data_IF_509701854658
#
_entry.id   IF_509701854658
#
_cell.length_a   1.000
_cell.length_b   1.000
_cell.length_c   1.000
_cell.angle_alpha   90.00
_cell.angle_beta   90.00
_cell.angle_gamma   90.00
#
_symmetry.space_group_name_H-M   'P 1'
#
loop_
_entity.id
_entity.type
_entity.pdbx_description
1 polymer ?
#
# COMPACT_ATOMS: atom_id res chain seq x y z
N UNK A 1 -40.78 24.91 -76.23
CA UNK A 1 -39.45 23.54 -76.17
C UNK A 1 -39.01 22.71 -74.52
N UNK A 2 -39.93 21.69 -74.65
CA UNK A 2 -39.03 20.77 -74.14
C UNK A 2 -37.67 20.36 -73.22
N UNK A 3 -37.46 19.65 -72.17
CA UNK A 3 -37.38 19.11 -70.71
C UNK A 3 -35.97 19.06 -71.56
N UNK A 4 -35.30 18.77 -70.21
CA UNK A 4 -34.66 17.86 -69.94
C UNK A 4 -33.75 17.45 -68.31
N UNK A 5 -34.67 16.50 -67.84
CA UNK A 5 -34.05 16.05 -66.31
C UNK A 5 -32.50 15.24 -66.22
N UNK A 6 -31.90 15.28 -65.27
CA UNK A 6 -30.97 13.90 -65.74
C UNK A 6 -30.51 14.24 -63.58
N UNK A 7 -30.90 14.01 -62.88
CA UNK A 7 -30.93 12.51 -62.40
C UNK A 7 -29.40 11.98 -62.51
N UNK A 8 -28.43 12.02 -61.01
CA UNK A 8 -27.50 11.41 -60.70
C UNK A 8 -27.83 11.46 -58.88
N UNK A 9 -28.69 10.51 -58.30
CA UNK A 9 -28.61 10.03 -57.17
C UNK A 9 -27.80 9.27 -56.88
N UNK A 10 -26.66 8.56 -56.21
CA UNK A 10 -26.21 7.36 -55.62
C UNK A 10 -25.74 7.88 -54.50
N UNK A 11 -25.96 7.34 -53.07
CA UNK A 11 -25.37 6.80 -51.93
C UNK A 11 -24.16 8.08 -51.40
N UNK A 12 -24.33 8.68 -49.91
CA UNK A 12 -24.17 8.40 -49.02
C UNK A 12 -25.13 8.83 -47.27
N UNK A 13 -25.79 7.56 -47.46
CA UNK A 13 -26.99 8.10 -46.13
C UNK A 13 -25.37 7.02 -44.90
N UNK A 14 -25.63 7.34 -43.93
CA UNK A 14 -25.16 6.64 -42.78
C UNK A 14 -23.85 7.06 -42.21
N UNK A 15 -23.67 8.11 -41.41
CA UNK A 15 -22.37 7.82 -40.36
C UNK A 15 -22.56 9.57 -39.19
N UNK A 16 -24.17 9.72 -39.40
CA UNK A 16 -24.23 10.93 -37.48
C UNK A 16 -25.63 10.62 -37.44
N UNK A 17 -25.87 9.35 -36.60
CA UNK A 17 -26.41 8.84 -35.59
C UNK A 17 -26.38 7.47 -34.93
N UNK A 18 -25.35 7.17 -34.58
CA UNK A 18 -24.84 6.46 -33.43
C UNK A 18 -24.11 6.94 -32.49
N UNK A 19 -24.39 7.14 -31.45
CA UNK A 19 -24.09 7.79 -29.92
C UNK A 19 -25.14 8.26 -29.43
N UNK A 20 -26.27 7.92 -29.00
CA UNK A 20 -27.13 8.22 -28.16
C UNK A 20 -28.55 7.65 -28.29
N UNK A 21 -28.07 6.25 -28.22
CA UNK A 21 -29.49 5.08 -27.90
C UNK A 21 -28.81 3.88 -27.79
N UNK A 22 -28.49 3.60 -26.58
CA UNK A 22 -28.48 2.44 -25.91
C UNK A 22 -28.30 2.49 -24.37
N UNK A 23 -29.49 2.84 -23.18
CA UNK A 23 -29.33 1.64 -22.15
C UNK A 23 -30.72 2.38 -21.03
N UNK A 24 -32.24 2.28 -22.17
CA UNK A 24 -32.95 1.90 -21.18
C UNK A 24 -33.60 0.80 -21.98
N UNK A 25 -33.21 -0.73 -21.72
CA UNK A 25 -34.16 -2.00 -21.59
C UNK A 25 -34.83 -1.88 -20.29
N UNK A 26 -36.22 -1.43 -20.11
CA UNK A 26 -36.89 -1.99 -18.94
C UNK A 26 -37.20 -3.53 -19.10
N UNK A 27 -36.34 -4.43 -18.67
CA UNK A 27 -36.93 -5.81 -18.48
C UNK A 27 -37.60 -5.81 -16.71
N UNK A 28 -38.57 -5.77 -17.07
CA UNK A 28 -39.45 -6.32 -16.12
C UNK A 28 -39.92 -7.49 -16.69
N UNK A 29 -39.28 -8.67 -16.54
CA UNK A 29 -40.42 -10.37 -16.81
C UNK A 29 -39.27 -11.28 -16.41
N UNK A 30 -39.50 -11.90 -14.91
CA UNK A 30 -39.05 -13.03 -15.04
C UNK A 30 -37.78 -13.94 -15.63
N UNK A 31 -36.60 -13.19 -14.67
CA UNK A 31 -35.35 -13.39 -14.55
C UNK A 31 -34.98 -14.40 -13.48
N UNK A 32 -35.06 -15.81 -13.71
CA UNK A 32 -34.64 -16.98 -12.89
C UNK A 32 -33.20 -16.22 -11.80
N UNK A 33 -33.48 -15.53 -10.73
CA UNK A 33 -32.27 -15.02 -10.04
C UNK A 33 -31.25 -16.32 -10.54
N UNK A 34 -30.49 -16.32 -10.89
CA UNK A 34 -28.94 -17.37 -11.39
C UNK A 34 -28.14 -16.27 -10.16
N UNK A 35 -27.90 -17.10 -9.08
CA UNK A 35 -26.97 -17.11 -8.32
C UNK A 35 -25.52 -16.78 -8.43
N UNK A 36 -25.25 -15.77 -8.79
CA UNK A 36 -23.68 -15.65 -9.56
C UNK A 36 -22.78 -15.38 -8.25
N UNK A 37 -22.29 -16.48 -8.15
CA UNK A 37 -21.15 -16.93 -7.23
C UNK A 37 -19.90 -16.21 -8.21
N UNK A 38 -19.10 -15.76 -7.21
CA UNK A 38 -18.27 -15.09 -8.19
C UNK A 38 -16.80 -16.22 -8.31
N UNK A 39 -17.22 -17.23 -7.11
CA UNK A 39 -15.93 -17.91 -6.67
C UNK A 39 -16.76 -19.17 -5.91
N UNK A 40 -16.19 -20.06 -6.13
CA UNK A 40 -16.61 -21.45 -4.85
C UNK A 40 -14.96 -22.05 -4.55
N UNK A 41 -15.55 -22.41 -3.47
CA UNK A 41 -14.44 -23.17 -2.51
C UNK A 41 -15.02 -24.47 -2.37
N UNK A 42 -13.99 -25.56 -3.33
CA UNK A 42 -15.22 -27.02 -1.96
C UNK A 42 -13.50 -27.66 -1.31
N UNK A 43 -14.03 -27.87 -0.28
CA UNK A 43 -12.86 -28.26 0.41
C UNK A 43 -13.48 -29.47 1.59
N UNK A 44 -11.95 -30.08 1.32
CA UNK A 44 -12.39 -31.33 2.25
C UNK A 44 -12.30 -31.93 3.54
N UNK A 45 -12.96 -31.68 4.81
CA UNK A 45 -12.77 -32.19 5.83
C UNK A 45 -11.27 -32.16 6.06
N UNK A 46 -11.10 -33.36 6.17
CA UNK A 46 -9.38 -33.70 6.47
C UNK A 46 -7.89 -33.18 6.17
N UNK A 47 -8.80 -32.28 5.34
CA UNK A 47 -7.38 -31.25 4.88
C UNK A 47 -7.41 -30.04 5.54
N UNK A 48 -8.85 -30.09 6.44
CA UNK A 48 -8.73 -28.83 7.40
C UNK A 48 -7.90 -28.80 8.44
N UNK A 49 -7.03 -28.14 9.17
CA UNK A 49 -6.03 -28.04 9.89
C UNK A 49 -6.27 -27.57 11.14
N UNK A 50 -5.51 -26.92 12.23
CA UNK A 50 -6.20 -25.91 12.58
C UNK A 50 -6.88 -24.48 12.66
N UNK A 51 -6.08 -24.57 11.54
CA UNK A 51 -6.48 -23.23 10.59
C UNK A 51 -6.15 -23.17 8.91
N UNK A 52 -6.98 -22.39 8.51
CA UNK A 52 -7.22 -22.60 7.11
C UNK A 52 -7.36 -20.94 6.11
N UNK A 53 -6.76 -20.92 5.38
CA UNK A 53 -6.31 -19.49 4.96
C UNK A 53 -7.45 -19.72 3.35
N UNK A 54 -8.41 -18.80 2.98
CA UNK A 54 -8.90 -18.84 2.10
C UNK A 54 -8.42 -16.91 1.57
N UNK A 55 -8.07 -16.82 0.55
CA UNK A 55 -7.88 -15.59 0.01
C UNK A 55 -8.76 -15.36 -1.09
N UNK A 56 -9.63 -14.20 -0.90
CA UNK A 56 -11.05 -13.73 -1.44
C UNK A 56 -10.87 -12.32 -1.64
N UNK A 57 -11.69 -11.23 -2.44
CA UNK A 57 -11.29 -9.61 -2.91
C UNK A 57 -12.85 -8.80 -2.38
N UNK A 58 -12.62 -7.99 -2.06
CA UNK A 58 -13.34 -7.21 -1.26
C UNK A 58 -14.63 -6.96 -2.42
N UNK A 59 -15.82 -7.32 -1.05
CA UNK A 59 -16.66 -7.42 -1.91
C UNK A 59 -17.56 -8.62 -2.95
N UNK A 60 -16.81 -9.57 -2.97
CA UNK A 60 -16.57 -11.01 -3.94
C UNK A 60 -17.67 -11.60 -2.82
N UNK A 61 -18.62 -12.25 -3.79
CA UNK A 61 -19.85 -13.43 -3.34
C UNK A 61 -19.54 -14.63 -3.41
N UNK A 62 -18.87 -15.57 -2.41
CA UNK A 62 -18.15 -16.87 -2.49
C UNK A 62 -19.30 -17.55 -1.87
N UNK A 63 -18.75 -19.13 -2.60
CA UNK A 63 -19.70 -20.06 -2.22
C UNK A 63 -18.29 -21.32 -1.16
N UNK A 64 -18.72 -21.26 -0.07
CA UNK A 64 -18.03 -22.43 0.63
C UNK A 64 -18.61 -23.33 0.97
N UNK A 65 -18.09 -24.83 0.58
CA UNK A 65 -19.02 -26.14 1.00
C UNK A 65 -17.75 -27.32 1.38
N UNK A 66 -18.04 -27.96 1.99
CA UNK A 66 -17.44 -29.08 2.26
C UNK A 66 -18.29 -29.91 2.16
N UNK A 67 -17.11 -31.41 1.96
CA UNK A 67 -17.56 -32.55 2.09
C UNK A 67 -18.22 -33.31 2.68
N UNK A 68 -18.47 -32.88 3.85
CA UNK A 68 -18.73 -33.39 4.73
C UNK A 68 -20.27 -32.49 5.37
N UNK A 69 -21.05 -33.27 6.20
CA UNK A 69 -22.15 -32.14 6.77
C UNK A 69 -21.69 -31.24 7.55
N UNK A 70 -21.81 -30.27 7.75
CA UNK A 70 -21.62 -29.08 9.18
C UNK A 70 -22.90 -29.11 9.76
N UNK A 71 -22.66 -29.19 11.17
CA UNK A 71 -23.37 -29.06 12.47
C UNK A 71 -23.65 -27.61 12.33
N UNK A 72 -22.59 -27.03 12.65
CA UNK A 72 -22.40 -25.03 12.78
C UNK A 72 -21.50 -24.57 12.12
N UNK A 73 -22.11 -23.30 11.35
CA UNK A 73 -20.96 -21.91 11.17
C UNK A 73 -21.36 -21.04 11.87
N UNK A 74 -20.08 -21.02 12.90
CA UNK A 74 -19.96 -19.88 13.96
C UNK A 74 -19.32 -18.98 13.32
N UNK A 75 -19.84 -17.77 13.70
CA UNK A 75 -19.18 -16.53 13.64
C UNK A 75 -19.11 -15.62 12.15
N UNK A 76 -20.35 -16.30 11.23
CA UNK A 76 -20.44 -15.73 9.78
C UNK A 76 -21.39 -14.84 9.68
N UNK A 77 -20.83 -13.91 10.21
CA UNK A 77 -21.73 -12.52 9.72
C UNK A 77 -22.02 -12.18 8.11
N UNK A 78 -23.52 -11.63 7.97
CA UNK A 78 -23.64 -11.62 6.07
C UNK A 78 -23.63 -13.00 5.52
N UNK A 79 -24.04 -14.66 6.26
CA UNK A 79 -23.70 -15.44 5.33
C UNK A 79 -25.18 -15.97 5.18
N UNK A 80 -25.52 -16.71 4.11
CA UNK A 80 -26.66 -17.61 3.89
C UNK A 80 -26.04 -18.84 3.86
N UNK A 81 -26.85 -19.70 4.37
CA UNK A 81 -26.53 -21.46 4.79
C UNK A 81 -27.54 -21.80 3.37
N UNK A 82 -26.63 -22.57 2.30
CA UNK A 82 -27.47 -22.93 1.36
C UNK A 82 -28.13 -23.77 1.43
N UNK A 83 -27.35 -24.87 2.15
CA UNK A 83 -27.81 -26.77 2.59
C UNK A 83 -26.73 -26.93 3.72
N UNK A 84 -26.65 -27.99 4.26
CA UNK A 84 -26.02 -28.90 5.19
C UNK A 84 -24.24 -29.05 5.09
N UNK A 85 -23.82 -28.46 3.67
CA UNK A 85 -22.57 -28.40 3.50
C UNK A 85 -22.21 -27.37 3.18
N UNK A 86 -22.74 -26.53 2.78
CA UNK A 86 -22.38 -24.99 2.23
C UNK A 86 -23.05 -23.68 2.07
N UNK A 87 -22.31 -22.74 2.37
CA UNK A 87 -22.15 -21.71 2.95
C UNK A 87 -22.37 -20.46 1.49
N UNK A 88 -23.13 -19.48 1.76
CA UNK A 88 -22.24 -18.71 0.78
C UNK A 88 -22.23 -17.62 1.64
N UNK A 89 -20.94 -16.47 1.41
CA UNK A 89 -20.25 -15.44 2.03
C UNK A 89 -20.26 -14.25 0.78
N UNK A 90 -21.14 -13.05 1.32
CA UNK A 90 -20.50 -11.64 0.53
C UNK A 90 -19.66 -10.93 1.45
N UNK A 91 -17.91 -10.66 1.16
CA UNK A 91 -17.23 -10.06 1.41
C UNK A 91 -17.61 -8.84 1.65
N UNK A 92 -17.00 -8.45 3.14
CA UNK A 92 -16.96 -6.78 3.72
C UNK A 92 -16.42 -6.07 2.42
N UNK A 93 -16.58 -4.95 2.57
CA UNK A 93 -16.09 -3.52 1.45
C UNK A 93 -14.50 -3.01 1.95
N UNK A 94 -13.93 -3.25 2.89
CA UNK A 94 -12.75 -2.86 3.91
C UNK A 94 -11.86 -4.46 3.64
N UNK A 95 -10.66 -3.99 3.06
CA UNK A 95 -9.47 -5.27 3.41
C UNK A 95 -9.41 -5.52 4.91
N UNK A 96 -9.21 -6.83 4.84
CA UNK A 96 -8.93 -7.08 6.56
C UNK A 96 -9.00 -9.31 6.78
N UNK A 97 -9.69 -9.49 7.82
CA UNK A 97 -9.53 -11.11 8.18
C UNK A 97 -11.38 -10.98 8.81
N UNK A 98 -11.81 -12.14 8.54
CA UNK A 98 -12.80 -12.71 8.65
C UNK A 98 -12.43 -14.04 9.33
N UNK A 99 -13.18 -14.70 10.24
CA UNK A 99 -12.81 -15.79 10.07
C UNK A 99 -14.11 -16.57 10.82
N UNK A 100 -14.61 -18.37 10.28
CA UNK A 100 -15.49 -18.97 10.34
C UNK A 100 -15.38 -19.92 11.02
N UNK A 101 -15.76 -20.55 11.83
CA UNK A 101 -15.81 -21.33 12.90
C UNK A 101 -16.70 -22.71 12.30
N UNK A 102 -16.13 -24.11 12.21
CA UNK A 102 -16.63 -24.93 11.35
C UNK A 102 -16.65 -26.12 12.50
N UNK A 103 -18.01 -26.75 12.68
CA UNK A 103 -18.29 -27.77 13.54
C UNK A 103 -18.98 -29.08 13.06
N UNK A 104 -18.67 -30.42 12.37
CA UNK A 104 -18.89 -31.13 12.09
C UNK A 104 -20.11 -32.10 13.09
N UNK A 105 -21.08 -32.62 12.48
CA UNK A 105 -21.82 -33.85 13.18
C UNK A 105 -21.25 -34.63 14.00
N UNK A 106 -20.09 -35.10 13.52
CA UNK A 106 -19.75 -36.38 14.20
C UNK A 106 -18.38 -35.55 15.15
N UNK A 107 -17.91 -34.43 15.31
CA UNK A 107 -17.03 -34.08 15.95
C UNK A 107 -17.36 -32.76 17.14
N UNK A 108 -16.72 -32.82 17.91
CA UNK A 108 -16.72 -31.49 18.89
C UNK A 108 -15.51 -30.63 18.60
N UNK A 109 -15.01 -30.83 17.31
CA UNK A 109 -13.73 -30.39 17.45
C UNK A 109 -14.24 -29.09 16.04
N UNK A 110 -14.01 -28.15 16.47
CA UNK A 110 -14.19 -27.00 15.54
C UNK A 110 -12.64 -26.45 14.43
N UNK A 111 -12.75 -26.37 13.46
CA UNK A 111 -12.32 -25.61 12.52
C UNK A 111 -12.74 -24.56 12.21
N UNK A 112 -11.27 -22.99 11.87
CA UNK A 112 -10.81 -22.25 11.79
C UNK A 112 -10.58 -21.78 10.09
N UNK A 113 -11.70 -21.55 9.60
CA UNK A 113 -11.44 -20.77 7.96
C UNK A 113 -11.54 -19.25 8.35
N UNK A 114 -10.42 -18.65 8.00
CA UNK A 114 -9.93 -17.60 7.74
C UNK A 114 -10.29 -16.92 6.33
N UNK A 115 -11.21 -16.01 6.13
CA UNK A 115 -10.80 -15.60 5.08
C UNK A 115 -9.68 -14.16 4.49
N UNK A 116 -8.83 -14.05 4.26
CA UNK A 116 -7.77 -13.11 3.97
C UNK A 116 -8.38 -12.12 2.84
N UNK A 117 -9.83 -11.35 2.86
CA UNK A 117 -10.06 -10.35 2.21
C UNK A 117 -9.14 -9.09 1.21
N UNK A 118 -9.04 -9.50 0.28
CA UNK A 118 -7.85 -7.96 -0.26
C UNK A 118 -6.36 -8.55 0.10
N UNK A 119 -5.98 -9.22 0.39
CA UNK A 119 -4.84 -9.83 1.61
C UNK A 119 -4.03 -11.18 0.93
N UNK A 120 -2.98 -11.44 0.64
CA UNK A 120 -2.04 -12.50 0.25
C UNK A 120 -1.76 -13.14 1.78
N UNK A 121 -1.79 -14.47 2.21
CA UNK A 121 -1.16 -15.45 2.91
C UNK A 121 -0.21 -16.19 2.29
N UNK A 122 1.27 -15.61 2.93
CA UNK A 122 2.30 -15.59 2.43
C UNK A 122 2.54 -17.20 3.70
N UNK A 123 3.26 -18.31 3.67
CA UNK A 123 3.73 -19.15 4.57
C UNK A 123 4.72 -19.40 4.40
N UNK A 124 5.95 -19.16 4.37
CA UNK A 124 7.99 -18.95 4.21
C UNK A 124 8.50 -20.25 5.18
N UNK A 125 8.56 -21.66 4.58
CA UNK A 125 9.46 -22.14 5.25
C UNK A 125 10.96 -22.18 5.19
N UNK A 126 11.36 -21.49 5.60
CA UNK A 126 12.99 -21.27 5.32
C UNK A 126 12.92 -20.60 3.41
N UNK A 127 12.30 -20.07 3.46
CA UNK A 127 12.43 -19.13 2.01
C UNK A 127 14.18 -18.48 2.05
N UNK A 128 14.27 -18.23 0.75
CA UNK A 128 15.69 -17.75 0.84
C UNK A 128 15.45 -16.37 -0.34
N UNK A 129 15.96 -15.60 0.24
CA UNK A 129 15.67 -14.35 -0.75
C UNK A 129 16.86 -13.71 -0.45
N UNK A 130 17.16 -12.70 -1.78
CA UNK A 130 18.23 -11.81 -1.59
C UNK A 130 18.16 -10.81 -0.97
N UNK A 131 19.34 -10.50 -0.31
CA UNK A 131 19.25 -9.19 0.39
C UNK A 131 21.09 -8.18 -0.39
N UNK A 132 21.14 -6.87 0.29
CA UNK A 132 22.27 -5.91 -0.34
C UNK A 132 22.25 -5.98 -1.65
N UNK A 133 22.97 -4.97 -2.33
CA UNK A 133 23.07 -3.92 -3.56
C UNK A 133 22.12 -2.28 -3.16
N UNK A 134 21.66 -2.10 -2.27
CA UNK A 134 21.72 -1.04 -2.29
C UNK A 134 22.43 0.12 -2.08
N UNK A 135 22.97 0.94 -2.78
CA UNK A 135 23.73 2.00 -2.39
C UNK A 135 23.09 3.12 -1.31
N UNK A 136 22.59 3.34 -1.10
CA UNK A 136 21.65 3.90 0.23
C UNK A 136 21.74 3.22 1.37
N UNK A 137 21.83 2.10 1.44
CA UNK A 137 21.63 1.30 2.83
C UNK A 137 23.60 1.30 3.23
N UNK A 138 23.40 1.80 4.50
CA UNK A 138 24.34 2.61 5.11
C UNK A 138 26.04 1.59 5.54
N UNK A 139 25.61 0.06 5.53
CA UNK A 139 26.62 -0.83 5.63
C UNK A 139 26.48 -1.09 4.35
N UNK A 140 28.37 -1.36 4.08
CA UNK A 140 28.50 -2.29 2.39
C UNK A 140 27.99 -3.86 2.86
N UNK A 141 27.24 -4.10 2.61
CA UNK A 141 26.45 -5.18 2.42
C UNK A 141 26.36 -5.47 1.05
N UNK A 142 27.57 -6.41 1.28
CA UNK A 142 27.63 -7.42 0.16
C UNK A 142 26.77 -8.47 -0.18
N UNK A 143 26.36 -8.46 -1.24
CA UNK A 143 24.99 -9.29 -1.81
C UNK A 143 24.98 -10.37 -0.97
N UNK A 144 23.70 -11.12 -0.14
CA UNK A 144 23.95 -11.85 0.76
C UNK A 144 22.77 -12.57 0.85
N UNK A 145 22.57 -14.10 1.14
CA UNK A 145 21.33 -14.54 0.91
C UNK A 145 20.61 -14.73 2.38
N UNK A 146 19.66 -14.64 2.58
CA UNK A 146 18.74 -14.97 4.03
C UNK A 146 17.58 -16.00 3.77
N UNK A 147 17.25 -16.29 4.54
CA UNK A 147 16.00 -17.64 4.97
C UNK A 147 15.82 -17.04 6.25
N UNK A 148 13.90 -17.33 5.60
CA UNK A 148 13.15 -16.30 6.24
C UNK A 148 12.23 -17.57 6.16
N UNK A 149 11.67 -17.41 7.61
CA UNK A 149 10.70 -18.66 8.26
C UNK A 149 9.55 -17.74 9.14
N UNK A 150 8.12 -17.89 8.50
CA UNK A 150 7.25 -17.08 9.25
C UNK A 150 6.25 -16.84 8.23
N UNK A 151 4.94 -16.85 9.27
CA UNK A 151 3.72 -16.85 8.17
C UNK A 151 3.36 -15.19 8.01
N UNK A 152 2.77 -14.51 7.23
CA UNK A 152 2.56 -12.91 6.92
C UNK A 152 1.10 -12.79 6.26
N UNK A 153 0.17 -11.92 6.49
CA UNK A 153 -0.58 -11.70 5.84
C UNK A 153 -0.07 -10.44 4.95
N UNK A 154 -0.30 -9.97 3.79
CA UNK A 154 0.15 -8.87 3.18
C UNK A 154 -0.76 -8.32 2.54
N UNK A 155 -1.44 -6.64 2.08
CA UNK A 155 -2.16 -6.31 1.83
C UNK A 155 -2.13 -6.46 0.18
N UNK A 156 -2.74 -7.25 -0.34
CA UNK A 156 -2.68 -7.87 -1.62
C UNK A 156 -1.92 -6.47 -2.96
N UNK A 157 -2.78 -4.96 -2.34
CA UNK A 157 -2.39 -3.80 -3.49
C UNK A 157 -2.12 -2.71 -2.07
N UNK A 158 -1.41 -1.92 -2.40
CA UNK A 158 -1.39 -0.68 -1.76
C UNK A 158 -2.86 -0.11 -1.21
N UNK A 159 -2.76 0.06 0.02
CA UNK A 159 -4.27 0.89 0.79
C UNK A 159 -4.87 1.91 -0.30
N UNK A 160 -6.05 1.71 -0.89
CA UNK A 160 -6.72 2.58 -1.59
C UNK A 160 -7.51 3.94 -0.75
N UNK A 161 -7.81 4.84 -1.88
CA UNK A 161 -8.33 6.18 -1.56
C UNK A 161 -9.59 5.83 -0.85
N UNK A 162 -10.44 4.89 -1.30
CA UNK A 162 -11.77 4.37 -0.44
C UNK A 162 -11.30 3.85 0.83
N UNK A 163 -10.70 2.90 0.38
CA UNK A 163 -10.19 2.72 2.12
C UNK A 163 -10.05 3.19 3.64
N UNK A 164 -8.75 4.12 2.98
CA UNK A 164 -8.25 4.95 3.53
C UNK A 164 -9.46 6.13 4.08
N UNK A 165 -10.23 6.94 3.09
CA UNK A 165 -11.14 7.66 3.36
C UNK A 165 -12.27 6.77 4.30
N UNK A 166 -12.72 5.56 4.28
CA UNK A 166 -13.95 4.95 5.02
C UNK A 166 -13.36 4.75 6.33
N UNK A 167 -11.98 4.37 6.53
CA UNK A 167 -11.95 4.12 8.12
C UNK A 167 -11.28 5.36 8.88
N UNK A 168 -10.75 6.56 8.18
CA UNK A 168 -10.42 7.59 8.54
C UNK A 168 -11.62 8.62 8.45
N UNK A 169 -12.45 8.07 8.48
CA UNK A 169 -13.63 8.89 8.46
C UNK A 169 -14.03 10.46 9.46
N UNK A 170 -13.95 9.71 10.72
CA UNK A 170 -14.49 10.18 11.66
C UNK A 170 -12.72 11.47 12.19
N UNK A 171 -11.82 11.07 11.74
CA UNK A 171 -10.66 11.81 11.83
C UNK A 171 -10.70 13.39 10.76
N UNK A 172 -10.98 13.00 9.55
CA UNK A 172 -10.66 13.74 8.46
C UNK A 172 -11.88 14.87 9.09
N UNK A 173 -11.66 16.38 8.80
CA UNK A 173 -12.03 17.24 9.14
C UNK A 173 -13.26 17.45 8.61
N UNK A 174 -14.63 17.71 8.89
CA UNK A 174 -15.73 18.18 7.85
C UNK A 174 -15.60 19.44 6.83
N UNK A 175 -14.78 20.58 7.38
CA UNK A 175 -14.43 21.47 6.80
C UNK A 175 -12.91 21.48 6.61
N UNK A 176 -12.51 22.33 5.55
CA UNK A 176 -11.26 22.95 5.71
C UNK A 176 -11.06 24.12 5.81
N UNK A 177 -9.83 24.37 6.71
CA UNK A 177 -9.40 25.36 7.39
C UNK A 177 -9.11 26.25 6.25
N UNK A 178 -9.62 28.00 5.97
CA UNK A 178 -9.38 28.89 5.40
C UNK A 178 -8.23 29.44 5.30
N UNK A 179 -7.41 28.56 5.67
CA UNK A 179 -5.68 29.43 5.97
C UNK A 179 -5.05 29.05 4.80
N UNK A 180 -4.93 29.93 3.48
CA UNK A 180 -4.13 29.75 2.56
C UNK A 180 -2.73 29.20 2.64
N UNK A 181 -2.65 28.00 2.71
CA UNK A 181 -1.38 27.89 3.07
C UNK A 181 -1.22 26.16 2.53
N UNK A 182 0.19 26.34 1.89
CA UNK A 182 0.62 24.65 1.01
C UNK A 182 -0.06 23.16 1.83
N UNK A 183 -0.22 23.03 3.15
CA UNK A 183 -0.39 22.50 4.13
C UNK A 183 -1.82 22.00 3.95
N UNK A 184 -2.90 22.78 3.39
CA UNK A 184 -3.97 22.70 3.02
C UNK A 184 -4.00 21.88 1.77
N UNK A 185 -3.47 21.81 0.87
CA UNK A 185 -4.38 21.13 -0.23
C UNK A 185 -3.73 19.31 0.41
N UNK A 186 -3.24 18.69 1.32
CA UNK A 186 -3.61 17.65 1.65
C UNK A 186 -4.52 17.50 2.78
N UNK A 187 -5.20 18.55 3.10
CA UNK A 187 -6.23 18.31 4.30
C UNK A 187 -7.73 18.74 3.39
N UNK A 188 -7.73 19.82 2.33
CA UNK A 188 -8.64 19.92 1.21
C UNK A 188 -8.76 18.81 0.11
N UNK A 189 -7.84 18.16 0.04
CA UNK A 189 -8.14 16.73 -0.95
C UNK A 189 -8.98 16.04 -0.40
N UNK A 190 -8.70 15.69 0.89
CA UNK A 190 -9.59 14.53 1.97
C UNK A 190 -10.92 15.30 2.57
N UNK A 191 -10.38 16.40 2.83
CA UNK A 191 -12.16 16.92 3.25
C UNK A 191 -13.37 16.72 1.88
N UNK A 192 -12.58 17.75 0.92
CA UNK A 192 -12.94 17.36 -0.77
C UNK A 192 -13.36 15.82 -1.32
N UNK A 193 -12.57 14.98 -0.70
CA UNK A 193 -12.95 13.21 -1.30
C UNK A 193 -14.21 13.13 0.12
N UNK A 194 -14.11 13.69 1.49
CA UNK A 194 -15.13 13.45 2.23
C UNK A 194 -16.80 13.64 2.22
N UNK A 195 -16.32 15.03 1.61
CA UNK A 195 -17.74 15.58 0.89
C UNK A 195 -18.62 15.10 0.07
N UNK A 196 -17.79 14.60 -0.83
CA UNK A 196 -18.21 13.98 -2.23
C UNK A 196 -18.24 12.11 -1.70
N UNK A 197 -18.09 11.39 -0.87
CA UNK A 197 -18.05 10.20 -0.22
C UNK A 197 -19.16 10.46 0.41
N UNK A 198 -19.11 8.78 0.24
CA UNK A 198 -20.66 8.50 1.60
C UNK A 198 -19.68 7.63 2.53
N UNK A 199 -20.45 7.65 3.45
CA UNK A 199 -20.02 7.00 4.83
C UNK A 199 -20.78 5.49 4.63
N UNK A 200 -19.33 4.35 4.84
CA UNK A 200 -19.79 3.28 4.66
C UNK A 200 -20.12 2.74 3.44
N UNK A 201 -20.13 3.29 2.40
CA UNK A 201 -19.97 2.98 0.61
C UNK A 201 -18.84 1.98 0.36
N UNK A 202 -19.65 1.19 -0.99
CA UNK A 202 -19.13 0.25 -1.19
C UNK A 202 -17.72 0.76 -1.89
N UNK A 203 -16.72 0.41 -1.21
CA UNK A 203 -14.88 0.22 -2.04
C UNK A 203 -14.94 -0.95 -2.57
N UNK A 204 -14.65 -0.39 -3.94
CA UNK A 204 -14.56 -1.19 -5.33
C UNK A 204 -12.98 -1.99 -4.98
N UNK A 205 -13.11 -3.21 -5.56
CA UNK A 205 -11.18 -3.73 -5.20
C UNK A 205 -10.07 -3.12 -5.70
N UNK A 206 -10.41 -2.64 -7.05
CA UNK A 206 -9.38 -1.82 -7.90
C UNK A 206 -9.82 -0.71 -8.07
N UNK A 207 -9.64 -0.15 -6.91
CA UNK A 207 -10.07 1.52 -6.37
C UNK A 207 -8.61 2.03 -6.84
N UNK A 208 -8.19 3.82 -6.88
CA UNK A 208 -7.38 4.44 -7.17
C UNK A 208 -6.40 4.21 -5.53
N UNK A 209 -5.32 3.75 -5.49
CA UNK A 209 -4.04 3.72 -4.22
C UNK A 209 -4.37 5.10 -3.73
N UNK A 210 -4.15 5.05 -2.09
CA UNK A 210 -4.13 6.58 -1.36
C UNK A 210 -2.54 6.93 -1.64
N UNK A 211 -2.03 8.01 -2.35
CA UNK A 211 -1.32 8.53 -2.10
C UNK A 211 -1.14 9.89 -1.26
N UNK A 212 0.47 10.08 -1.09
CA UNK A 212 0.30 11.35 -0.46
C UNK A 212 0.32 11.50 0.94
N UNK A 213 0.11 10.25 1.99
CA UNK A 213 -0.12 9.80 2.88
C UNK A 213 0.68 10.09 3.88
N UNK A 214 0.92 10.75 5.34
CA UNK A 214 2.36 10.97 5.99
C UNK A 214 2.15 9.66 6.67
N UNK A 215 3.47 9.73 7.09
CA UNK A 215 4.12 8.07 7.69
C UNK A 215 3.07 8.06 9.09
N UNK A 216 2.54 9.10 10.05
CA UNK A 216 1.78 9.20 11.34
C UNK A 216 0.64 8.76 10.77
N UNK A 217 0.11 8.55 9.68
CA UNK A 217 -1.27 8.75 9.24
C UNK A 217 -1.38 7.24 8.75
N UNK A 218 -0.32 6.91 8.37
CA UNK A 218 -0.06 5.50 7.65
C UNK A 218 0.04 4.40 8.95
N UNK A 219 0.73 4.97 10.07
CA UNK A 219 1.17 4.15 11.47
C UNK A 219 -0.34 4.08 11.96
N UNK A 220 -1.34 5.61 12.38
CA UNK A 220 -2.35 5.73 12.78
C UNK A 220 -3.30 4.83 12.25
N UNK A 221 -3.68 4.61 10.81
CA UNK A 221 -3.97 3.38 10.01
C UNK A 221 -4.06 2.20 10.56
N UNK A 222 -2.66 1.72 10.27
CA UNK A 222 -2.23 0.47 11.10
C UNK A 222 -2.94 0.01 12.36
N UNK A 223 -3.44 1.22 13.08
CA UNK A 223 -3.58 1.06 14.67
C UNK A 223 -4.89 0.91 14.42
N UNK A 224 -5.26 1.61 13.28
CA UNK A 224 -7.54 1.64 13.95
C UNK A 224 -7.85 0.30 12.95
N UNK A 225 -7.04 -0.12 11.51
CA UNK A 225 -7.16 -1.26 11.31
C UNK A 225 -7.31 -2.50 12.25
N UNK A 226 -6.73 -2.40 13.12
CA UNK A 226 -6.16 -3.42 14.35
C UNK A 226 -7.11 -3.67 15.12
N UNK A 227 -7.63 -2.05 15.55
CA UNK A 227 -8.40 -2.30 16.54
C UNK A 227 -10.16 -2.84 16.21
N UNK A 228 -10.29 -2.57 14.62
CA UNK A 228 -11.72 -2.71 14.29
C UNK A 228 -11.93 -4.34 13.74
N UNK A 229 -10.43 -4.92 14.04
CA UNK A 229 -10.52 -6.90 14.25
C UNK A 229 -10.26 -7.04 15.29
N UNK A 230 -10.49 -6.47 16.31
CA UNK A 230 -10.32 -7.04 17.43
C UNK A 230 -8.38 -7.05 18.14
N UNK A 231 -7.80 -6.93 17.20
CA UNK A 231 -6.35 -6.90 17.36
C UNK A 231 -5.49 -6.04 17.74
N UNK A 232 -4.67 -6.20 18.63
CA UNK A 232 -3.83 -5.23 19.75
C UNK A 232 -3.05 -4.37 18.36
N UNK A 233 -3.21 -3.23 18.50
CA UNK A 233 -2.34 -2.09 18.32
C UNK A 233 -0.76 -2.31 18.33
N UNK A 234 -0.18 -1.92 16.91
CA UNK A 234 0.92 -2.42 16.65
C UNK A 234 2.24 -1.22 17.20
N UNK A 235 1.64 0.02 17.34
CA UNK A 235 2.23 1.65 17.23
C UNK A 235 1.67 2.07 18.43
N UNK A 236 2.77 2.80 19.13
CA UNK A 236 2.69 3.30 20.66
C UNK A 236 2.77 4.54 20.72
N UNK A 237 2.18 5.45 20.72
CA UNK A 237 2.18 7.13 20.18
C UNK A 237 2.37 7.17 21.46
N UNK A 238 3.47 8.13 21.55
CA UNK A 238 3.22 9.02 22.84
C UNK A 238 4.09 10.84 22.23
N UNK A 239 3.54 11.52 23.49
CA UNK A 239 3.97 13.13 23.11
C UNK A 239 5.36 13.14 23.67
N UNK A 240 5.91 14.28 22.42
CA UNK A 240 7.46 14.89 23.07
C UNK A 240 7.57 16.36 23.45
N UNK A 241 7.58 16.43 24.11
CA UNK A 241 8.12 18.06 24.66
C UNK A 241 9.55 18.14 23.90
N UNK A 242 10.00 17.84 22.89
CA UNK A 242 11.14 17.99 22.39
C UNK A 242 10.64 18.98 20.89
N UNK A 243 10.76 20.15 20.89
CA UNK A 243 10.29 21.03 19.84
C UNK A 243 11.69 20.18 18.66
N UNK A 244 12.54 20.25 18.68
CA UNK A 244 13.50 19.68 17.41
C UNK A 244 14.24 18.49 18.68
N UNK A 245 14.42 17.15 17.76
CA UNK A 245 14.79 16.02 18.42
C UNK A 245 16.23 16.19 17.28
N UNK A 246 17.36 17.13 18.17
CA UNK A 246 18.73 16.62 17.73
C UNK A 246 19.23 15.35 18.25
N UNK A 247 18.97 14.79 17.13
CA UNK A 247 19.52 13.33 17.73
C UNK A 247 21.22 13.28 17.77
N UNK A 248 22.00 13.51 18.29
CA UNK A 248 23.31 13.97 18.23
C UNK A 248 24.04 12.60 18.01
N UNK A 249 24.09 12.18 16.53
CA UNK A 249 24.52 11.50 15.63
C UNK A 249 26.02 10.68 16.14
N UNK A 250 26.92 11.53 16.61
CA UNK A 250 28.38 11.04 17.02
C UNK A 250 28.43 10.87 18.38
N UNK A 251 27.07 10.37 19.26
CA UNK A 251 26.99 10.27 20.69
C UNK A 251 26.19 9.51 21.03
N UNK A 252 25.64 8.33 21.53
CA UNK A 252 24.46 7.69 21.73
C UNK A 252 24.27 7.99 23.09
N UNK A 253 23.65 9.40 23.08
CA UNK A 253 23.54 10.02 25.07
C UNK A 253 22.90 10.90 23.85
N UNK A 254 21.66 11.26 24.35
CA UNK A 254 20.58 11.91 24.02
C UNK A 254 21.17 13.55 25.26
N UNK A 255 20.82 14.87 25.13
CA UNK A 255 21.14 15.79 25.95
C UNK A 255 21.16 15.42 27.46
N UNK A 256 20.28 14.53 28.02
CA UNK A 256 19.67 14.11 29.01
C UNK A 256 20.74 13.05 29.87
N UNK A 257 21.56 12.48 28.77
CA UNK A 257 22.66 11.07 29.49
C UNK A 257 22.28 10.33 29.52
N UNK A 258 21.35 9.40 29.04
CA UNK A 258 20.31 8.00 28.67
C UNK A 258 21.02 7.50 27.53
N UNK A 259 21.53 6.56 27.45
CA UNK A 259 21.72 5.56 26.23
C UNK A 259 20.62 5.57 24.86
N UNK A 260 21.55 4.84 24.12
CA UNK A 260 20.93 4.31 22.96
C UNK A 260 19.65 4.17 22.38
N UNK A 261 19.28 4.57 21.36
CA UNK A 261 17.95 4.86 21.50
C UNK A 261 17.40 3.39 20.90
N UNK A 262 16.37 2.58 21.54
CA UNK A 262 15.92 1.29 21.36
C UNK A 262 15.82 1.02 20.01
N UNK A 263 15.75 -0.42 19.88
CA UNK A 263 15.59 -0.72 18.80
C UNK A 263 13.86 -0.29 18.10
N UNK A 264 13.52 -0.34 17.39
CA UNK A 264 12.00 0.00 17.07
C UNK A 264 11.24 1.53 18.12
N UNK A 265 11.89 1.54 18.12
CA UNK A 265 11.53 3.61 18.87
C UNK A 265 11.85 4.29 17.78
N UNK A 266 11.12 5.40 17.39
CA UNK A 266 11.22 6.52 16.19
C UNK A 266 10.62 8.04 16.90
N UNK A 267 11.24 9.06 16.24
CA UNK A 267 10.45 10.45 16.43
C UNK A 267 10.14 10.35 14.66
N UNK A 268 9.09 10.99 14.76
CA UNK A 268 8.51 11.31 13.41
C UNK A 268 7.51 12.62 13.24
N UNK A 269 7.58 13.34 12.15
CA UNK A 269 6.56 14.29 11.78
C UNK A 269 5.19 14.36 12.39
N UNK A 270 4.59 15.28 13.27
CA UNK A 270 3.20 14.56 13.99
C UNK A 270 2.51 15.69 12.97
N UNK A 271 2.31 14.68 11.82
CA UNK A 271 1.43 15.39 10.64
C UNK A 271 0.50 14.88 10.57
N UNK A 272 -1.48 15.11 10.39
CA UNK A 272 -2.34 14.48 10.47
C UNK A 272 -3.19 15.59 9.78
N UNK A 273 -4.74 15.86 9.69
CA UNK A 273 -5.69 16.35 9.64
C UNK A 273 -5.73 18.26 10.43
N UNK A 274 -4.94 18.33 11.56
CA UNK A 274 -4.95 19.08 13.02
C UNK A 274 -3.71 19.36 12.80
N UNK A 275 -3.63 20.63 13.38
CA UNK A 275 -2.64 21.41 13.78
C UNK A 275 -2.31 20.96 15.19
N UNK A 276 -0.69 20.25 15.45
CA UNK A 276 -0.42 19.98 16.70
C UNK A 276 0.78 21.11 17.11
N UNK A 277 0.27 21.56 18.65
CA UNK A 277 1.59 22.08 19.38
C UNK A 277 3.14 21.72 18.75
N UNK A 278 3.11 20.50 19.10
CA UNK A 278 4.49 19.19 19.04
C UNK A 278 4.41 19.47 17.70
N UNK A 279 5.69 19.43 16.84
CA UNK A 279 5.47 19.27 15.30
C UNK A 279 5.65 17.46 15.40
N UNK A 280 6.46 17.04 16.28
CA UNK A 280 7.04 15.72 16.30
C UNK A 280 6.23 15.15 17.49
N UNK A 281 6.09 13.53 16.86
CA UNK A 281 5.64 12.43 18.04
C UNK A 281 6.83 11.74 18.07
N UNK A 282 6.76 11.05 19.09
CA UNK A 282 7.67 9.78 19.77
C UNK A 282 6.94 8.61 19.70
N UNK A 283 7.04 7.46 19.11
CA UNK A 283 6.71 6.73 18.46
C UNK A 283 7.09 5.24 18.62
N UNK A 284 6.83 4.01 19.57
CA UNK A 284 7.49 3.00 20.33
C UNK A 284 6.37 1.92 19.73
N UNK A 285 7.10 0.32 19.31
CA UNK A 285 6.88 -0.52 18.72
C UNK A 285 6.23 -1.10 20.41
N UNK A 286 5.05 -1.81 19.68
CA UNK A 286 4.73 -3.20 20.61
C UNK A 286 5.27 -4.48 19.80
N UNK A 287 6.26 -4.92 20.64
CA UNK A 287 6.30 -6.13 19.92
C UNK A 287 5.55 -7.40 20.14
N UNK A 288 4.44 -7.49 20.96
CA UNK A 288 3.80 -8.71 21.34
C UNK A 288 1.95 -8.49 20.92
N UNK A 289 2.36 -7.05 20.27
CA UNK A 289 1.03 -7.05 19.07
C UNK A 289 0.85 -8.09 17.65
N UNK A 290 -0.50 -8.34 17.72
CA UNK A 290 -0.43 -9.64 16.64
C UNK A 290 -1.58 -8.36 15.54
N UNK A 291 -1.33 -6.84 15.60
CA UNK A 291 -1.90 -6.50 14.77
C UNK A 291 -1.38 -6.10 13.23
N UNK A 292 -1.47 -5.31 12.62
CA UNK A 292 -0.93 -4.36 11.39
C UNK A 292 -0.20 -3.30 11.59
N UNK A 293 0.87 -3.42 10.54
CA UNK A 293 2.12 -2.64 10.91
C UNK A 293 2.31 -2.35 9.28
N UNK A 294 3.51 -1.55 8.85
CA UNK A 294 4.16 -1.15 7.75
C UNK A 294 4.51 -2.07 7.35
N UNK A 295 5.66 -2.85 6.15
CA UNK A 295 6.74 -3.62 6.29
C UNK A 295 7.67 -2.67 6.58
N UNK A 296 9.04 -3.50 7.22
CA UNK A 296 9.90 -3.09 6.81
C UNK A 296 10.85 -3.26 6.12
N UNK A 297 12.04 -2.68 6.05
CA UNK A 297 12.63 -2.42 4.43
C UNK A 297 12.83 -3.75 4.04
N UNK A 298 13.66 -4.30 4.68
CA UNK A 298 14.12 -6.29 4.27
C UNK A 298 12.66 -6.92 4.03
N UNK A 299 11.80 -6.68 4.62
CA UNK A 299 10.41 -7.53 4.42
C UNK A 299 9.82 -7.02 3.28
N UNK A 300 9.66 -5.44 2.73
CA UNK A 300 9.16 -5.05 1.74
C UNK A 300 10.50 -5.74 0.44
N UNK A 301 11.63 -5.20 0.41
CA UNK A 301 12.43 -6.02 -0.82
C UNK A 301 12.26 -7.56 -1.29
N UNK A 302 11.75 -8.18 0.18
CA UNK A 302 11.38 -9.74 0.35
C UNK A 302 10.52 -9.72 -0.54
N UNK A 303 9.19 -9.07 -0.23
CA UNK A 303 7.90 -9.26 -1.04
C UNK A 303 7.96 -8.76 -2.72
N UNK A 304 8.81 -7.44 -2.60
CA UNK A 304 9.10 -7.22 -4.00
C UNK A 304 9.81 -8.30 -4.92
N UNK A 305 10.89 -8.56 -4.43
CA UNK A 305 11.55 -9.81 -5.19
C UNK A 305 10.82 -11.12 -5.53
N UNK A 306 9.85 -11.83 -4.43
CA UNK A 306 9.20 -13.04 -5.01
C UNK A 306 9.76 -14.45 -5.10
N UNK A 307 10.83 -14.53 -4.35
CA UNK A 307 11.81 -15.80 -5.01
C UNK A 307 12.96 -14.99 -6.46
N UNK A 308 13.04 -13.56 -6.61
CA UNK A 308 13.47 -13.25 -7.56
C UNK A 308 15.06 -12.98 -6.97
N UNK A 309 16.24 -14.15 -7.55
CA UNK A 309 17.28 -13.71 -7.05
C UNK A 309 18.86 -13.55 -8.08
N UNK A 310 18.24 -13.04 -8.83
CA UNK A 310 19.02 -12.80 -10.26
C UNK A 310 19.29 -11.59 -10.52
N UNK A 311 17.72 -11.11 -10.89
CA UNK A 311 17.61 -9.80 -11.39
C UNK A 311 17.55 -8.61 -10.37
N UNK A 312 17.93 -7.97 -11.06
CA UNK A 312 17.80 -6.33 -10.13
C UNK A 312 16.05 -5.39 -9.70
N UNK A 313 15.43 -5.84 -10.91
CA UNK A 313 14.21 -5.77 -10.82
C UNK A 313 13.34 -7.01 -11.22
N UNK A 314 11.69 -6.75 -11.43
CA UNK A 314 10.60 -8.06 -11.72
C UNK A 314 10.82 -8.00 -12.98
N UNK A 315 10.85 -7.16 -13.99
CA UNK A 315 11.31 -7.17 -15.52
C UNK A 315 13.11 -7.55 -16.14
N UNK A 316 13.41 -7.73 -15.02
CA UNK A 316 15.08 -8.17 -15.29
C UNK A 316 15.75 -6.93 -15.60
N UNK A 317 16.62 -7.56 -16.79
CA UNK A 317 17.32 -6.24 -17.00
C UNK A 317 16.68 -5.55 -18.08
N UNK A 318 15.36 -5.96 -18.82
CA UNK A 318 14.62 -4.88 -19.59
C UNK A 318 14.69 -3.70 -19.39
N UNK A 319 15.07 -2.45 -20.50
CA UNK A 319 14.63 -1.37 -20.59
C UNK A 319 13.77 -1.24 -21.21
N UNK A 320 13.17 -1.82 -22.34
CA UNK A 320 11.86 -1.74 -22.80
C UNK A 320 10.48 -1.60 -21.85
N UNK A 321 9.94 -0.31 -22.29
CA UNK A 321 8.84 0.27 -21.74
C UNK A 321 7.88 -0.74 -21.72
N UNK A 322 7.37 -1.59 -22.61
CA UNK A 322 6.31 -2.36 -22.60
C UNK A 322 6.69 -3.93 -21.96
N UNK A 323 8.01 -4.24 -21.67
CA UNK A 323 7.96 -4.85 -20.52
C UNK A 323 7.92 -4.66 -19.56
N UNK A 324 8.40 -3.24 -18.74
CA UNK A 324 8.13 -2.83 -17.35
C UNK A 324 7.08 -2.37 -17.46
N UNK A 325 5.94 -2.12 -18.22
CA UNK A 325 4.56 -1.73 -18.04
C UNK A 325 3.76 -3.06 -17.68
N UNK A 326 4.27 -3.99 -17.97
CA UNK A 326 3.74 -5.03 -17.77
C UNK A 326 4.04 -5.14 -16.08
N UNK A 327 4.37 -4.61 -14.96
CA UNK A 327 4.54 -4.65 -13.85
C UNK A 327 4.32 -3.80 -12.89
N UNK A 328 5.15 -2.64 -13.40
CA UNK A 328 5.04 -1.42 -12.95
C UNK A 328 4.36 -0.36 -13.88
N UNK A 329 3.61 0.72 -13.17
CA UNK A 329 2.78 1.45 -14.00
C UNK A 329 3.61 3.13 -13.79
N UNK A 330 4.26 3.13 -15.13
CA UNK A 330 5.20 4.19 -14.85
C UNK A 330 5.07 5.29 -16.30
N UNK A 331 5.14 5.80 -16.45
CA UNK A 331 4.43 7.22 -17.87
C UNK A 331 5.69 7.11 -18.19
N UNK A 332 5.61 6.73 -20.08
CA UNK A 332 6.29 6.95 -20.96
C UNK A 332 7.24 8.15 -20.71
N UNK A 333 6.59 9.07 -21.21
CA UNK A 333 7.59 10.75 -20.69
C UNK A 333 6.77 11.05 -19.75
N UNK A 334 7.42 11.81 -19.04
CA UNK A 334 7.49 12.93 -17.85
C UNK A 334 7.50 14.00 -18.56
N UNK A 335 6.70 14.60 -19.56
CA UNK A 335 6.86 15.61 -19.77
C UNK A 335 6.15 16.89 -19.39
N UNK A 336 6.97 16.84 -17.84
CA UNK A 336 6.58 18.12 -17.44
C UNK A 336 7.47 19.36 -17.93
N UNK A 337 7.42 19.63 -19.28
CA UNK A 337 8.36 20.33 -20.41
C UNK A 337 7.17 20.96 -21.57
N UNK A 338 6.38 20.52 -21.41
CA UNK A 338 5.44 21.48 -22.21
C UNK A 338 5.07 22.82 -21.98
N UNK A 339 5.87 23.36 -21.72
CA UNK A 339 6.46 24.70 -21.31
C UNK A 339 6.67 25.52 -22.44
N UNK A 340 5.91 25.22 -24.25
CA UNK A 340 6.37 26.32 -24.76
C UNK A 340 5.35 27.35 -24.53
N UNK A 341 4.43 27.70 -23.82
CA UNK A 341 3.60 28.42 -23.80
C UNK A 341 3.82 29.69 -22.71
N UNK A 342 4.51 29.55 -21.54
CA UNK A 342 4.87 29.56 -20.21
C UNK A 342 5.97 30.70 -20.38
N UNK A 343 5.96 31.63 -19.64
CA UNK A 343 6.84 32.79 -19.76
C UNK A 343 8.19 32.13 -18.57
N UNK A 344 9.07 33.09 -18.51
CA UNK A 344 10.53 32.18 -17.80
C UNK A 344 10.04 32.50 -16.32
N UNK A 345 9.26 32.93 -15.67
CA UNK A 345 9.22 33.22 -14.45
C UNK A 345 8.13 31.80 -13.71
N UNK A 346 7.70 31.73 -14.70
CA UNK A 346 5.84 30.58 -14.77
C UNK A 346 7.01 29.56 -14.98
N UNK A 347 8.08 29.49 -16.04
CA UNK A 347 9.26 27.82 -15.61
C UNK A 347 9.73 27.78 -14.49
N UNK A 348 10.32 28.89 -13.65
CA UNK A 348 10.86 28.77 -12.94
C UNK A 348 9.85 28.10 -11.86
N UNK A 349 8.92 28.44 -11.28
CA UNK A 349 7.49 28.51 -10.59
C UNK A 349 7.49 26.99 -10.93
N UNK A 350 7.40 26.40 -12.41
CA UNK A 350 6.72 25.11 -12.36
C UNK A 350 7.56 24.46 -12.12
N UNK A 351 9.02 24.72 -12.22
CA UNK A 351 9.87 23.69 -12.08
C UNK A 351 10.27 23.27 -10.44
N UNK A 352 9.76 24.45 -9.71
CA UNK A 352 9.55 23.92 -8.11
C UNK A 352 7.80 23.56 -7.67
N UNK A 353 7.24 24.09 -9.13
CA UNK A 353 5.83 23.05 -9.18
C UNK A 353 5.58 21.91 -9.95
N UNK A 354 6.28 21.27 -9.29
CA UNK A 354 6.53 19.75 -10.24
C UNK A 354 5.13 19.08 -10.32
N UNK A 355 4.62 19.44 -11.29
CA UNK A 355 3.16 18.65 -12.28
C UNK A 355 2.03 18.35 -11.11
N UNK A 356 1.31 19.34 -11.43
CA UNK A 356 -0.39 18.93 -10.65
C UNK A 356 -0.78 17.86 -10.30
N UNK A 357 -1.15 17.79 -8.78
CA UNK A 357 -1.78 16.40 -8.12
C UNK A 357 -1.52 15.15 -8.21
N UNK A 358 -0.17 14.78 -7.22
CA UNK A 358 0.39 13.92 -6.80
C UNK A 358 -0.54 13.08 -6.17
N UNK A 359 -2.18 13.58 -5.36
CA UNK A 359 -2.45 12.99 -4.52
C UNK A 359 -3.27 11.90 -5.15
N UNK A 360 -3.52 12.07 -6.31
CA UNK A 360 -4.26 11.39 -7.32
C UNK A 360 -3.31 10.23 -8.25
N UNK A 361 -3.51 9.00 -7.81
CA UNK A 361 -3.25 7.73 -8.44
C UNK A 361 -4.03 7.21 -9.87
N UNK A 362 -3.75 6.31 -10.33
CA UNK A 362 -4.78 5.31 -10.46
C UNK A 362 -5.37 3.92 -9.69
N UNK A 363 -5.82 3.44 -10.48
CA UNK A 363 -6.86 1.88 -9.71
C UNK A 363 -5.42 0.67 -9.63
N UNK A 364 -5.59 0.47 -8.35
CA UNK A 364 -5.08 -0.75 -8.16
C UNK A 364 -5.21 -2.27 -8.88
N UNK A 365 -4.05 -3.11 -8.81
CA UNK A 365 -4.22 -4.07 -9.62
C UNK A 365 -4.57 -4.55 -11.15
N UNK A 366 -4.18 -3.77 -11.92
CA UNK A 366 -4.47 -3.36 -13.69
C UNK A 366 -2.96 -4.20 -13.87
N UNK A 367 -2.12 -4.60 -13.00
CA UNK A 367 -0.95 -5.30 -13.82
C UNK A 367 -1.08 -6.29 -13.63
N UNK A 368 0.47 -7.02 -14.04
CA UNK A 368 0.85 -8.57 -13.34
C UNK A 368 1.45 -8.83 -12.06
N UNK A 369 0.84 -9.36 -11.17
CA UNK A 369 1.19 -9.66 -10.21
C UNK A 369 2.53 -9.70 -10.10
N UNK A 370 4.24 -9.91 -9.19
CA UNK A 370 5.28 -10.85 -8.80
C UNK A 370 5.14 -11.85 -8.32
N UNK A 371 5.87 -12.92 -8.03
CA UNK A 371 5.96 -14.56 -7.92
C UNK A 371 4.70 -14.76 -6.54
N UNK A 372 4.83 -13.94 -5.34
CA UNK A 372 3.75 -13.86 -4.48
C UNK A 372 2.12 -13.54 -4.74
N UNK A 373 1.88 -12.87 -6.44
CA UNK A 373 0.93 -12.78 -5.98
C UNK A 373 0.30 -11.18 -5.75
N UNK A 374 1.61 -10.37 -5.24
CA UNK A 374 1.69 -8.74 -4.79
C UNK A 374 1.37 -7.77 -5.86
N UNK A 375 0.49 -7.23 -6.20
CA UNK A 375 0.60 -6.26 -7.25
C UNK A 375 0.59 -4.38 -6.96
N UNK A 376 1.02 -3.90 -7.93
CA UNK A 376 2.02 -2.46 -7.60
C UNK A 376 3.23 -2.38 -7.01
N UNK A 377 3.86 -3.13 -7.12
CA UNK A 377 4.95 -2.94 -6.08
C UNK A 377 6.20 -1.91 -6.64
N UNK A 378 6.01 -1.76 -7.97
CA UNK A 378 6.24 -0.35 -8.77
C UNK A 378 5.52 0.09 -9.26
N UNK A 379 6.11 1.51 -9.21
CA UNK A 379 5.19 2.74 -10.21
C UNK A 379 4.02 3.41 -10.24
N UNK A 380 3.01 2.52 -9.42
CA UNK A 380 1.97 3.19 -8.83
C UNK A 380 2.08 4.65 -8.31
N UNK A 381 2.69 4.11 -6.61
CA UNK A 381 2.76 4.93 -5.57
C UNK A 381 3.58 4.53 -5.01
N UNK A 382 4.37 5.47 -4.56
CA UNK A 382 6.30 4.97 -3.19
C UNK A 382 5.34 4.46 -2.43
N UNK A 383 5.81 3.16 -1.58
CA UNK A 383 5.30 2.78 -0.83
C UNK A 383 6.44 3.21 0.89
N UNK A 384 5.70 3.56 1.68
CA UNK A 384 6.57 3.72 3.31
C UNK A 384 6.78 2.53 3.36
N UNK A 385 8.12 2.55 3.99
CA UNK A 385 8.48 1.56 4.79
C UNK A 385 9.79 1.71 5.73
N UNK A 386 9.54 1.05 7.19
CA UNK A 386 10.14 1.31 8.19
C UNK A 386 12.06 0.71 8.27
N UNK A 387 12.59 1.71 9.14
CA UNK A 387 13.87 0.76 9.17
C UNK A 387 13.78 0.10 10.05
N UNK A 388 13.98 -0.80 11.00
CA UNK A 388 13.96 -1.69 11.86
C UNK A 388 15.18 -1.00 12.86
N UNK A 389 15.95 -0.67 12.89
CA UNK A 389 17.07 -0.11 13.45
C UNK A 389 16.95 1.63 12.90
N UNK A 390 17.15 2.66 13.30
CA UNK A 390 17.65 3.51 13.19
C UNK A 390 18.77 3.19 12.00
N UNK A 391 18.80 4.34 11.11
CA UNK A 391 19.87 4.06 9.95
C UNK A 391 21.13 4.75 10.35
N UNK A 392 21.31 4.54 11.71
CA UNK A 392 22.28 5.33 11.96
C UNK A 392 23.82 4.72 11.07
N UNK A 393 24.70 5.79 11.08
CA UNK A 393 26.52 5.53 10.66
C UNK A 393 26.31 5.52 9.02
N UNK A 394 26.31 6.77 8.47
CA UNK A 394 27.18 6.96 7.19
C UNK A 394 28.53 7.43 7.59
N UNK A 395 29.21 5.78 8.07
CA UNK A 395 30.63 5.94 8.27
C UNK A 395 31.15 6.36 7.43
N UNK A 396 31.87 7.17 7.34
CA UNK A 396 33.29 7.57 6.42
C UNK A 396 33.21 7.86 4.97
N UNK A 397 32.00 7.94 4.54
CA UNK A 397 31.69 8.71 2.80
C UNK A 397 32.01 9.98 2.96
N UNK A 398 33.31 10.38 2.89
CA UNK A 398 33.90 12.07 2.62
C UNK A 398 32.85 12.76 2.64
N UNK A 399 32.43 13.95 4.02
CA UNK A 399 32.04 14.86 3.55
C UNK A 399 32.61 15.96 2.14
N UNK A 400 31.41 15.69 1.16
CA UNK A 400 31.55 17.23 0.51
C UNK A 400 30.71 17.60 1.19
N UNK A 401 31.21 18.76 1.89
CA UNK A 401 30.64 19.28 2.51
C UNK A 401 29.82 20.54 1.41
N UNK A 402 28.64 20.22 1.22
CA UNK A 402 27.57 20.67 0.59
C UNK A 402 27.83 22.21 1.37
N UNK A 403 28.80 23.58 0.85
CA UNK A 403 28.80 24.44 1.58
C UNK A 403 27.51 25.38 1.83
N UNK A 404 26.27 24.93 1.31
CA UNK A 404 24.98 24.98 1.77
C UNK A 404 24.76 25.40 3.86
N UNK A 405 24.54 26.98 3.81
CA UNK A 405 24.97 27.45 5.08
C UNK A 405 24.59 26.47 6.19
N UNK A 406 24.75 26.78 7.30
CA UNK A 406 23.92 26.24 8.60
C UNK A 406 22.64 26.65 8.60
N UNK A 407 22.68 28.00 8.21
CA UNK A 407 21.34 28.82 7.88
C UNK A 407 20.03 27.98 6.76
N UNK A 408 20.89 27.01 6.31
CA UNK A 408 19.75 26.60 5.19
C UNK A 408 19.50 24.90 5.75
N UNK A 409 20.19 24.53 6.70
CA UNK A 409 19.52 22.99 7.78
C UNK A 409 18.69 23.84 8.66
N UNK A 410 19.16 24.99 9.44
CA UNK A 410 18.15 25.67 10.26
C UNK A 410 16.79 25.88 9.85
N UNK A 411 16.72 26.65 8.12
CA UNK A 411 15.49 26.62 7.91
C UNK A 411 14.63 25.40 7.25
N UNK A 412 15.44 24.11 6.97
CA UNK A 412 14.16 22.60 7.14
C UNK A 412 15.08 21.66 7.97
N UNK A 413 14.57 21.89 9.24
CA UNK A 413 14.97 21.03 10.30
C UNK A 413 14.64 19.35 10.59
N UNK A 414 14.26 19.25 8.85
CA UNK A 414 13.10 17.91 8.42
C UNK A 414 14.04 17.09 7.35
N UNK A 415 14.36 18.14 7.19
CA UNK A 415 15.33 17.09 5.53
C UNK A 415 16.08 15.70 6.66
N UNK A 416 15.68 14.61 6.84
CA UNK A 416 16.20 13.02 7.38
C UNK A 416 16.65 12.84 5.87
N UNK A 417 18.44 13.52 6.11
CA UNK A 417 19.51 12.75 5.31
C UNK A 417 20.15 11.68 5.42
N UNK A 418 19.96 11.29 7.04
CA UNK A 418 21.00 10.48 7.27
C UNK A 418 20.50 9.87 9.04
N UNK A 419 19.13 10.13 9.08
CA UNK A 419 18.36 9.22 10.14
C UNK A 419 17.04 9.56 10.08
N UNK A 420 16.69 8.85 9.33
CA UNK A 420 14.93 8.69 8.73
C UNK A 420 14.45 7.25 9.50
N UNK A 421 13.40 7.60 10.34
CA UNK A 421 12.72 6.26 10.55
C UNK A 421 12.17 5.14 9.56
N UNK A 422 11.68 5.77 8.34
CA UNK A 422 11.00 5.05 7.47
C UNK A 422 12.15 5.93 5.97
N UNK A 423 11.59 5.16 4.96
CA UNK A 423 11.54 5.65 3.46
C UNK A 423 10.81 4.65 2.14
N UNK A 424 11.12 5.64 1.12
CA UNK A 424 10.03 5.56 0.32
C UNK A 424 10.52 4.24 -0.65
N UNK A 425 9.55 3.31 -1.10
CA UNK A 425 10.07 2.12 -2.28
C UNK A 425 9.29 2.00 -3.43
N UNK A 426 9.18 1.38 -4.85
CA UNK A 426 8.97 1.13 -5.65
C UNK A 426 9.08 2.13 -6.68
N UNK A 427 8.92 3.29 -6.14
CA UNK A 427 8.72 4.54 -7.55
C UNK A 427 7.30 5.27 -6.99
N UNK A 428 6.55 6.30 -8.11
CA UNK A 428 5.92 6.90 -8.63
C UNK A 428 5.63 6.62 -10.01
N UNK A 429 4.71 7.25 -10.62
CA UNK A 429 4.36 7.09 -12.03
C UNK A 429 5.38 7.93 -12.64
N UNK A 430 5.92 9.31 -12.15
CA UNK A 430 6.92 9.52 -12.64
C UNK A 430 8.25 9.46 -12.45
N UNK A 431 8.60 8.00 -11.98
CA UNK A 431 10.15 8.04 -11.69
C UNK A 431 10.76 7.32 -12.86
N UNK A 432 12.17 7.78 -12.70
CA UNK A 432 12.93 7.49 -14.08
C UNK A 432 13.28 6.44 -13.64
N UNK A 433 12.84 5.55 -14.88
CA UNK A 433 12.43 3.70 -15.43
C UNK A 433 14.06 2.78 -15.03
N UNK A 434 14.99 4.34 -15.51
CA UNK A 434 16.67 3.26 -15.26
C UNK A 434 17.03 3.59 -14.20
N UNK A 435 15.93 4.17 -13.19
CA UNK A 435 16.70 3.86 -11.88
C UNK A 435 15.95 2.94 -10.42
N UNK A 436 14.69 2.45 -11.38
CA UNK A 436 13.80 2.16 -10.60
C UNK A 436 14.53 0.26 -10.23
N UNK A 437 14.63 -0.12 -9.40
CA UNK A 437 14.44 -1.04 -8.91
C UNK A 437 14.58 -2.07 -7.52
N UNK A 438 14.87 -3.04 -7.26
CA UNK A 438 14.44 -3.73 -5.47
C UNK A 438 15.03 -3.00 -4.48
N UNK A 439 16.62 -2.27 -5.10
CA UNK A 439 17.30 -1.35 -4.26
C UNK A 439 16.89 -0.02 -4.32
N UNK A 440 16.61 0.18 -5.26
CA UNK A 440 15.69 1.89 -5.42
C UNK A 440 14.94 2.29 -3.92
N UNK A 441 15.40 3.48 -3.29
CA UNK A 441 14.61 4.25 -2.24
C UNK A 441 14.50 5.84 -2.49
N UNK A 442 13.67 6.22 -2.08
CA UNK A 442 13.65 7.44 -2.23
C UNK A 442 13.45 8.12 -1.22
N UNK A 443 14.40 9.15 -0.65
CA UNK A 443 14.11 9.89 0.72
C UNK A 443 12.47 10.73 0.90
N UNK A 444 11.86 9.93 1.95
CA UNK A 444 10.84 10.92 2.58
C UNK A 444 11.07 12.19 2.58
N UNK A 445 11.05 13.03 1.40
CA UNK A 445 11.64 14.73 1.97
C UNK A 445 9.94 15.47 2.18
N UNK A 446 9.71 15.57 3.24
CA UNK A 446 9.07 16.38 4.01
C UNK A 446 7.67 16.66 3.01
N UNK A 447 6.89 17.50 3.49
CA UNK A 447 4.99 16.73 3.52
C UNK A 447 4.67 17.10 2.03
N UNK A 448 5.53 16.76 1.18
CA UNK A 448 4.57 17.12 0.10
C UNK A 448 4.74 15.83 -0.56
N UNK A 449 6.18 15.40 -0.37
CA UNK A 449 6.53 13.54 -1.19
C UNK A 449 5.58 12.97 -0.03
N UNK A 450 4.76 12.74 0.52
CA UNK A 450 4.39 11.65 1.30
C UNK A 450 4.19 10.47 0.20
N UNK A 451 3.90 8.90 0.85
CA UNK A 451 3.85 7.85 0.11
C UNK A 451 2.05 7.14 0.16
N UNK A 452 2.25 6.31 -0.92
CA UNK A 452 1.06 5.25 -0.34
C UNK A 452 1.45 3.85 0.77
N UNK A 453 1.20 3.31 0.69
CA UNK A 453 1.58 2.29 1.81
C UNK A 453 0.26 1.38 1.67
N UNK A 454 1.07 -0.18 1.99
CA UNK A 454 0.80 -1.19 2.61
C UNK A 454 1.05 -1.49 3.49
N UNK A 455 -0.12 -2.45 3.83
CA UNK A 455 -0.23 -3.20 5.41
C UNK A 455 0.53 -4.42 5.72
N UNK A 456 1.28 -4.79 6.72
CA UNK A 456 1.60 -6.56 6.64
C UNK A 456 1.06 -6.33 8.35
N UNK A 457 1.02 -7.90 8.30
CA UNK A 457 0.36 -8.78 9.80
C UNK A 457 0.94 -9.69 10.00
N UNK A 458 2.38 -10.16 10.76
CA UNK A 458 2.84 -11.47 11.06
C UNK A 458 1.83 -12.38 11.90
N UNK A 459 1.40 -13.26 11.32
CA UNK A 459 0.54 -14.46 12.16
C UNK A 459 1.56 -15.90 12.10
N UNK A 460 1.75 -15.90 13.24
CA UNK A 460 2.36 -17.32 13.82
C UNK A 460 3.08 -16.77 14.76
N UNK A 461 4.66 -17.10 14.53
CA UNK A 461 5.57 -17.60 15.37
C UNK A 461 6.32 -15.75 14.68
N UNK A 462 7.33 -14.84 15.37
CA UNK A 462 7.73 -14.32 14.78
C UNK A 462 8.72 -14.53 13.49
N UNK A 463 8.49 -13.70 12.61
CA UNK A 463 9.25 -14.01 11.02
C UNK A 463 11.00 -14.32 11.88
N UNK A 464 11.33 -15.32 11.79
CA UNK A 464 12.52 -15.34 11.72
C UNK A 464 13.67 -15.28 10.41
N UNK A 465 14.79 -14.44 10.56
CA UNK A 465 15.58 -13.90 9.30
C UNK A 465 16.79 -15.00 9.90
N UNK A 466 17.23 -15.78 9.08
CA UNK A 466 18.68 -16.06 9.02
C UNK A 466 19.57 -16.42 8.02
N UNK A 467 21.22 -15.80 8.26
CA UNK A 467 21.93 -15.94 7.06
C UNK A 467 22.25 -17.09 6.54
N UNK A 468 22.09 -17.41 5.25
CA UNK A 468 22.88 -18.73 5.01
C UNK A 468 24.30 -18.56 5.09
N UNK A 469 25.38 -19.16 5.88
CA UNK A 469 26.66 -19.29 5.48
C UNK A 469 27.37 -19.39 4.50
N UNK A 470 27.26 -18.63 3.89
CA UNK A 470 28.31 -19.59 2.59
C UNK A 470 29.54 -20.32 2.75
N UNK A 471 29.50 -21.83 2.82
CA UNK A 471 30.50 -22.61 2.66
C UNK A 471 31.56 -21.88 1.72
N UNK A 472 32.32 -21.66 2.54
CA UNK A 472 33.69 -21.06 2.28
C UNK A 472 33.92 -22.14 0.95
N UNK A 473 34.22 -21.95 -0.17
CA UNK A 473 34.81 -22.60 -1.25
C UNK A 473 36.46 -22.50 -1.32
#
# INVERSE_FOLDING_TARGET
>A
MKKKRLLVAICVGFAIASIALMCQTDDANGIDNVMHFQRTFDLNRDSLGSEMWLEVEKNEVVKICMDSKVRVWDNAPNTEVLNDSCLKYRMPTLVGVHSINVKFLDSDSSHKINLAIGMKYLDFKNEETLYGNDSYQMNPFSKKIVQVSGSYLVDKYPVTNCEFLQLLWNEIPQKSSKIDSMKNDFINFWVNRKESGTRNEKCIAHDSAASSIPLYLAMKYANIRSVREGLKPYYIFSNTHSESVRIDRMKQVNQNGKKEVPNHHYFIAYKDFIEHENKLIEVSVDSSSDGYRLPYYDEWVMLARAGDKKNNAPWGNSTSFNEISKYAKFEDKVNCFDLKDLGLLQKIISFFHWCKNDYESGPVGELLPNGFGLYDMFGLVEEQVLFEKHNVLRDNAILMVDPRSIAERERNPFRCIDDCPACLKGGIHRSDLERINYGYISNDYFPKYAGGFRLIRNIGNNAKWTEVKSDKE
#
